data_IF_826609668730
#
_entry.id   IF_826609668730
#
_cell.length_a   1.000
_cell.length_b   1.000
_cell.length_c   1.000
_cell.angle_alpha   90.00
_cell.angle_beta   90.00
_cell.angle_gamma   90.00
#
_symmetry.space_group_name_H-M   'P 1'
#
loop_
_entity.id
_entity.type
_entity.pdbx_description
1 polymer ?
#
# COMPACT_ATOMS: atom_id res chain seq x y z
N UNK A 1 13.62 -6.11 -8.38
CA UNK A 1 12.23 -5.68 -9.31
C UNK A 1 11.55 -5.19 -7.95
N UNK A 2 11.17 -5.60 -7.09
CA UNK A 2 10.05 -5.40 -6.43
C UNK A 2 9.92 -4.19 -5.89
N UNK A 3 10.87 -3.54 -4.77
CA UNK A 3 11.80 -2.85 -3.87
C UNK A 3 11.66 -1.61 -5.01
N UNK A 4 12.28 -1.71 -5.86
CA UNK A 4 11.95 -0.53 -6.88
C UNK A 4 10.83 -0.04 -7.41
N UNK A 5 10.38 -0.71 -7.57
CA UNK A 5 8.54 -0.49 -8.17
C UNK A 5 8.29 0.09 -7.02
N UNK A 6 8.18 -0.25 -5.73
CA UNK A 6 7.79 0.51 -4.16
C UNK A 6 8.15 1.97 -4.39
N UNK A 7 9.11 1.98 -4.30
CA UNK A 7 10.32 3.21 -4.75
C UNK A 7 9.18 4.28 -5.12
N UNK A 8 8.89 3.92 -6.04
CA UNK A 8 8.75 4.70 -7.75
C UNK A 8 7.39 5.48 -7.03
N UNK A 9 6.36 4.33 -6.75
CA UNK A 9 4.97 4.59 -6.46
C UNK A 9 4.74 5.14 -5.51
N UNK A 10 5.82 5.41 -3.92
CA UNK A 10 5.70 6.20 -2.71
C UNK A 10 6.23 7.89 -3.59
N UNK A 11 7.24 7.40 -4.57
CA UNK A 11 7.36 8.60 -4.81
C UNK A 11 6.60 9.70 -5.69
N UNK A 12 6.08 9.22 -6.26
CA UNK A 12 4.83 9.57 -7.52
C UNK A 12 3.79 10.30 -5.96
N UNK A 13 3.49 8.94 -5.02
CA UNK A 13 2.80 9.45 -3.69
C UNK A 13 2.59 10.79 -3.08
N UNK A 14 4.04 10.93 -3.06
CA UNK A 14 4.75 11.94 -2.45
C UNK A 14 4.32 12.98 -2.94
N UNK A 15 4.72 13.56 -4.64
CA UNK A 15 4.70 14.65 -5.72
C UNK A 15 3.54 14.93 -5.64
N UNK A 16 1.98 13.94 -5.08
CA UNK A 16 0.60 14.05 -5.76
C UNK A 16 0.25 14.51 -4.59
N UNK A 17 0.68 14.12 -2.97
CA UNK A 17 0.73 14.26 -1.78
C UNK A 17 1.14 16.16 -1.36
N UNK A 18 2.09 16.06 -2.11
CA UNK A 18 2.66 17.58 -2.17
C UNK A 18 2.00 19.00 -2.78
N UNK A 19 1.80 18.29 -3.74
CA UNK A 19 0.74 19.27 -4.84
C UNK A 19 -0.79 19.55 -4.34
N UNK A 20 -1.17 17.98 -3.53
CA UNK A 20 -2.57 19.01 -2.93
C UNK A 20 -2.19 19.76 -1.92
N UNK A 21 -1.20 19.78 -0.92
CA UNK A 21 -1.36 20.54 -0.07
C UNK A 21 -0.71 22.18 -0.65
N UNK A 22 0.05 22.17 -1.44
CA UNK A 22 0.32 23.78 -2.42
C UNK A 22 -1.57 23.89 -3.05
N UNK A 23 -2.51 23.08 -2.87
CA UNK A 23 -3.52 23.21 -4.26
C UNK A 23 -3.69 23.52 -5.02
N UNK A 24 -2.50 23.01 -5.68
CA UNK A 24 -2.37 22.95 -7.20
C UNK A 24 -3.23 21.88 -7.92
N UNK A 25 -4.03 21.35 -7.11
CA UNK A 25 -4.69 20.04 -8.17
C UNK A 25 -5.78 20.27 -7.05
N UNK A 26 -7.07 20.54 -7.95
CA UNK A 26 -8.26 20.26 -7.88
C UNK A 26 -8.89 18.98 -6.85
N UNK A 27 -9.36 19.01 -5.86
CA UNK A 27 -10.07 17.88 -5.28
C UNK A 27 -11.44 17.13 -5.55
N UNK A 28 -12.33 17.95 -6.28
CA UNK A 28 -13.60 18.40 -6.58
C UNK A 28 -13.80 16.54 -7.45
N UNK A 29 -12.86 16.32 -7.90
CA UNK A 29 -13.20 14.81 -8.83
C UNK A 29 -12.67 13.39 -8.70
N UNK A 30 -11.97 13.83 -6.87
CA UNK A 30 -11.34 12.59 -6.38
C UNK A 30 -12.33 11.96 -4.28
N UNK A 31 -12.94 12.89 -4.37
CA UNK A 31 -13.44 12.39 -2.81
C UNK A 31 -12.61 13.28 -2.65
N UNK A 32 -13.72 14.38 -1.10
CA UNK A 32 -12.30 15.61 -0.28
C UNK A 32 -11.74 14.88 0.39
N UNK A 33 -10.40 14.11 -0.60
CA UNK A 33 -9.09 13.68 0.08
C UNK A 33 -8.36 14.82 0.18
N UNK A 34 -7.72 15.06 1.51
CA UNK A 34 -6.33 15.80 1.29
C UNK A 34 -5.37 15.17 1.33
N UNK A 35 -5.17 13.53 1.34
CA UNK A 35 -4.22 12.90 1.51
C UNK A 35 -4.39 11.18 0.26
N UNK A 36 -3.49 11.00 -0.86
CA UNK A 36 -3.38 9.85 -1.51
C UNK A 36 -2.45 8.96 -0.92
N UNK A 37 -2.99 7.59 -0.73
CA UNK A 37 -2.18 6.40 -0.41
C UNK A 37 -2.29 5.31 -1.20
N UNK A 38 -1.57 4.50 -1.88
CA UNK A 38 -1.49 3.64 -2.35
C UNK A 38 -1.06 1.85 -1.80
N UNK A 39 -2.21 1.35 -1.75
CA UNK A 39 -2.02 -0.20 -0.79
C UNK A 39 -0.93 -0.83 -1.57
N UNK A 40 0.04 -1.51 -1.29
CA UNK A 40 1.18 -2.27 -1.67
C UNK A 40 1.40 -3.45 -1.15
N UNK A 41 1.39 -4.78 -1.30
CA UNK A 41 1.31 -5.89 -0.44
C UNK A 41 3.00 -6.52 -1.38
N UNK A 42 3.44 -6.87 -0.92
CA UNK A 42 4.40 -8.32 -1.23
C UNK A 42 3.98 -9.66 -1.20
N UNK A 43 4.14 -10.66 -2.83
CA UNK A 43 4.22 -11.55 -2.42
C UNK A 43 4.96 -12.77 -2.67
N UNK A 44 6.04 -13.16 -2.05
CA UNK A 44 7.15 -14.20 -1.74
C UNK A 44 6.99 -15.53 -2.11
N UNK A 45 8.08 -16.15 -2.33
CA UNK A 45 8.17 -17.74 -2.26
C UNK A 45 9.03 -17.57 -1.18
N UNK A 46 10.04 -16.92 -1.32
CA UNK A 46 11.07 -16.93 -0.48
C UNK A 46 10.84 -16.22 1.08
N UNK A 47 10.74 -17.01 1.63
CA UNK A 47 10.16 -16.17 3.57
C UNK A 47 11.33 -16.33 4.30
N UNK A 48 12.49 -15.06 3.64
CA UNK A 48 13.56 -14.82 5.13
C UNK A 48 13.03 -13.51 5.83
N UNK A 49 13.13 -13.45 7.49
CA UNK A 49 13.24 -12.20 7.79
C UNK A 49 13.58 -10.85 7.39
N UNK A 50 15.00 -11.07 6.64
CA UNK A 50 15.42 -10.01 5.78
C UNK A 50 14.71 -9.39 4.77
N UNK A 51 14.08 -10.72 4.01
CA UNK A 51 13.65 -9.78 2.73
C UNK A 51 11.62 -9.17 3.40
N UNK A 52 11.53 -9.55 4.47
CA UNK A 52 10.21 -8.74 4.85
C UNK A 52 10.69 -7.70 5.76
N UNK A 53 11.70 -7.47 6.45
CA UNK A 53 12.11 -6.13 6.96
C UNK A 53 12.62 -5.25 5.15
N UNK A 54 13.64 -5.59 4.39
CA UNK A 54 13.62 -5.05 2.94
C UNK A 54 12.08 -4.21 2.75
N UNK A 55 10.96 -5.41 2.76
CA UNK A 55 10.12 -4.89 1.91
C UNK A 55 9.30 -3.51 2.57
N UNK A 56 9.19 -3.86 3.66
CA UNK A 56 9.15 -2.61 4.95
C UNK A 56 9.62 -1.75 4.60
N UNK A 57 10.95 -1.63 4.79
CA UNK A 57 11.99 -0.25 4.71
C UNK A 57 11.75 0.32 3.35
N UNK A 58 11.08 -0.34 2.31
CA UNK A 58 10.76 0.89 0.99
C UNK A 58 10.03 0.67 0.70
N UNK A 59 9.01 0.91 1.71
CA UNK A 59 7.46 1.38 1.96
C UNK A 59 6.19 0.72 1.67
N UNK A 60 6.55 -1.16 1.55
CA UNK A 60 5.14 -1.43 1.28
C UNK A 60 4.58 -1.67 2.71
N UNK A 61 3.04 -2.02 2.86
CA UNK A 61 2.43 -1.73 3.80
C UNK A 61 1.67 -3.38 4.26
N UNK A 62 2.26 -4.26 3.39
CA UNK A 62 1.87 -5.73 3.69
C UNK A 62 3.10 -6.89 3.20
N UNK A 63 3.05 -8.26 3.34
CA UNK A 63 3.75 -9.21 2.85
C UNK A 63 3.31 -10.48 3.21
N UNK A 64 3.08 -11.36 2.21
CA UNK A 64 2.82 -12.87 2.24
C UNK A 64 3.78 -13.25 1.55
N UNK A 65 3.94 -14.83 2.49
CA UNK A 65 4.76 -16.08 1.76
C UNK A 65 3.82 -16.74 0.64
N UNK A 66 4.16 -17.11 -0.12
CA UNK A 66 4.08 -18.33 -1.10
C UNK A 66 4.83 -19.88 -0.61
N UNK A 67 3.70 -20.94 -1.41
CA UNK A 67 2.03 -20.99 -1.87
C UNK A 67 1.28 -20.92 -0.59
N UNK A 68 0.13 -20.39 -0.99
CA UNK A 68 -1.25 -20.15 -0.30
C UNK A 68 -1.39 -21.73 -0.07
N UNK A 69 -1.65 -22.36 1.06
CA UNK A 69 -2.32 -23.32 1.39
C UNK A 69 -3.80 -24.16 1.13
N UNK A 70 -4.79 -22.87 1.44
CA UNK A 70 -5.73 -22.75 0.59
C UNK A 70 -5.97 -21.20 -0.32
N UNK A 71 -6.70 -20.87 -1.74
CA UNK A 71 -7.17 -20.11 -1.89
C UNK A 71 -8.34 -19.29 -0.96
N UNK A 72 -8.95 -19.55 -0.40
CA UNK A 72 -9.32 -19.68 0.96
C UNK A 72 -8.65 -18.32 2.35
N UNK A 73 -7.72 -19.41 2.41
CA UNK A 73 -6.99 -18.13 3.49
C UNK A 73 -6.18 -17.15 2.46
N UNK A 74 -5.47 -17.47 1.48
CA UNK A 74 -5.27 -16.13 0.56
C UNK A 74 -6.17 -14.79 0.60
N UNK A 75 -7.54 -15.31 0.38
CA UNK A 75 -8.31 -14.15 -0.38
C UNK A 75 -8.46 -13.67 1.24
N UNK A 76 -8.58 -14.38 2.36
CA UNK A 76 -8.60 -13.89 3.23
C UNK A 76 -7.67 -13.31 3.92
N UNK A 77 -6.37 -13.24 4.11
CA UNK A 77 -5.31 -12.66 4.53
C UNK A 77 -5.10 -11.42 3.81
N UNK A 78 -5.32 -11.42 2.25
CA UNK A 78 -5.17 -10.46 1.37
C UNK A 78 -6.49 -9.46 1.55
N UNK A 79 -7.89 -9.97 1.32
CA UNK A 79 -8.74 -8.89 2.09
C UNK A 79 -8.26 -8.64 3.36
N UNK A 80 -8.07 -9.32 4.66
CA UNK A 80 -8.03 -8.45 6.36
C UNK A 80 -6.81 -7.70 5.95
N UNK A 81 -5.93 -7.47 5.29
CA UNK A 81 -4.75 -6.66 4.96
C UNK A 81 -4.92 -5.78 4.37
N UNK A 82 -5.73 -5.51 2.71
CA UNK A 82 -6.07 -4.43 1.99
C UNK A 82 -6.95 -3.70 2.92
N UNK A 83 -8.21 -4.71 3.52
CA UNK A 83 -9.24 -3.85 4.52
C UNK A 83 -8.21 -3.13 5.65
N UNK A 84 -7.32 -3.60 6.28
CA UNK A 84 -6.37 -3.22 7.02
C UNK A 84 -5.73 -1.74 6.73
N UNK A 85 -5.20 -1.81 5.29
CA UNK A 85 -4.85 -0.27 4.90
C UNK A 85 -5.84 0.47 4.06
N UNK A 86 -6.91 -0.04 4.07
CA UNK A 86 -8.33 1.01 3.24
C UNK A 86 -8.81 1.75 4.60
N UNK A 87 -8.97 0.58 5.67
CA UNK A 87 -9.54 1.43 6.85
C UNK A 87 -8.55 2.54 7.21
N UNK A 88 -7.33 2.06 7.12
CA UNK A 88 -6.52 3.43 7.80
C UNK A 88 -6.87 4.67 6.99
N UNK A 89 -6.68 4.27 5.39
CA UNK A 89 -6.79 5.60 4.47
C UNK A 89 -8.34 5.93 5.10
N UNK A 90 -9.34 5.21 4.93
CA UNK A 90 -10.89 6.16 5.07
C UNK A 90 -11.68 6.28 6.55
N UNK A 91 -10.14 6.35 7.38
CA UNK A 91 -10.54 6.86 8.64
C UNK A 91 -11.27 8.35 9.22
N UNK A 92 -10.84 9.01 8.07
CA UNK A 92 -11.50 10.33 8.11
C UNK A 92 -13.08 10.61 7.09
N UNK A 93 -13.74 9.77 6.47
CA UNK A 93 -14.93 9.72 6.07
C UNK A 93 -15.93 9.48 7.08
N UNK A 94 -16.33 10.62 7.87
CA UNK A 94 -17.53 10.61 8.73
C UNK A 94 -18.34 11.61 8.46
#
# INVERSE_FOLDING_TARGET
MMFEATRLIRSTEKKINDMFQMGEVSTDNYGNKVHWHVPILAMTADVIQATFEKCMQCGMDGYVSKPFEEQQALYKQTTDQLAALLRHQFKDIA
#
